data_IF_729472994090
#
_entry.id   IF_729472994090
#
_cell.length_a   1.000
_cell.length_b   1.000
_cell.length_c   1.000
_cell.angle_alpha   90.00
_cell.angle_beta   90.00
_cell.angle_gamma   90.00
#
_symmetry.space_group_name_H-M   'P 1'
#
loop_
_entity.id
_entity.type
_entity.pdbx_description
1 polymer ?
#
# COMPACT_ATOMS: atom_id res chain seq x y z
N UNK A 1 -6.31 -5.52 -10.00
CA UNK A 1 -6.78 -6.63 -10.37
C UNK A 1 -6.94 -7.98 -8.95
N UNK A 2 -5.96 -8.06 -8.12
CA UNK A 2 -6.07 -9.46 -7.68
C UNK A 2 -7.29 -8.94 -6.38
N UNK A 3 -7.08 -7.92 -5.61
CA UNK A 3 -7.75 -7.43 -4.61
C UNK A 3 -9.54 -7.32 -5.05
N UNK A 4 -9.81 -7.28 -6.46
CA UNK A 4 -11.30 -7.30 -6.75
C UNK A 4 -11.78 -9.03 -6.64
N UNK A 5 -10.77 -9.63 -7.21
CA UNK A 5 -10.84 -11.04 -7.96
C UNK A 5 -10.86 -12.13 -5.93
N UNK A 6 -10.07 -11.56 -5.44
CA UNK A 6 -10.77 -11.85 -3.72
C UNK A 6 -11.46 -11.52 -3.27
N UNK A 7 -12.18 -10.22 -3.74
CA UNK A 7 -13.41 -9.90 -2.94
C UNK A 7 -14.48 -10.46 -3.46
N UNK A 8 -14.59 -10.77 -4.71
CA UNK A 8 -15.81 -11.90 -5.54
C UNK A 8 -15.27 -13.04 -4.76
N UNK A 9 -14.38 -13.58 -5.19
CA UNK A 9 -14.42 -15.14 -4.47
C UNK A 9 -15.15 -15.37 -3.10
N UNK A 10 -14.84 -14.76 -2.15
CA UNK A 10 -14.98 -14.29 -1.08
C UNK A 10 -16.67 -14.22 -0.44
N UNK A 11 -16.79 -12.90 -1.54
CA UNK A 11 -18.37 -12.41 -1.79
C UNK A 11 -19.39 -14.18 -2.75
N UNK A 12 -18.95 -14.59 -3.70
CA UNK A 12 -19.25 -15.37 -3.70
C UNK A 12 -19.55 -17.07 -3.24
N UNK A 13 -18.45 -17.30 -2.52
CA UNK A 13 -18.15 -18.06 -1.27
C UNK A 13 -18.83 -18.17 -0.35
N UNK A 14 -19.19 -16.92 0.16
CA UNK A 14 -20.62 -16.74 1.19
C UNK A 14 -22.21 -16.71 0.32
N UNK A 15 -22.15 -16.12 -0.87
CA UNK A 15 -23.11 -16.52 -1.47
C UNK A 15 -23.25 -17.74 -1.64
N UNK A 16 -22.71 -18.56 -1.96
CA UNK A 16 -22.88 -20.44 -1.99
C UNK A 16 -23.37 -20.87 -0.72
N UNK A 17 -22.51 -20.51 0.10
CA UNK A 17 -22.51 -20.84 1.79
C UNK A 17 -23.94 -20.71 2.07
N UNK A 18 -24.44 -19.35 2.00
CA UNK A 18 -25.79 -18.55 2.66
C UNK A 18 -27.09 -18.90 1.67
N UNK A 19 -27.13 -19.37 0.34
CA UNK A 19 -28.14 -19.46 -0.42
C UNK A 19 -28.34 -18.11 -0.95
N UNK A 20 -27.32 -16.91 -1.33
CA UNK A 20 -27.78 -15.81 -1.75
C UNK A 20 -27.39 -15.82 -3.08
N UNK A 21 -28.02 -14.94 -4.16
CA UNK A 21 -27.36 -14.44 -5.51
C UNK A 21 -26.12 -13.90 -5.19
N UNK A 22 -24.84 -14.20 -5.77
CA UNK A 22 -23.70 -13.86 -6.02
C UNK A 22 -24.19 -12.76 -7.47
N UNK A 23 -23.33 -11.39 -7.01
CA UNK A 23 -23.25 -10.48 -8.13
C UNK A 23 -21.58 -9.42 -7.52
N UNK A 24 -21.41 -8.85 -8.96
CA UNK A 24 -20.45 -7.79 -8.66
C UNK A 24 -20.26 -6.39 -9.67
N UNK A 25 -20.05 -5.44 -8.93
CA UNK A 25 -19.85 -4.53 -9.61
C UNK A 25 -17.90 -4.23 -10.03
N UNK A 26 -17.99 -3.96 -11.55
CA UNK A 26 -16.80 -3.71 -12.50
C UNK A 26 -16.70 -2.68 -13.18
N UNK A 27 -15.59 -1.49 -12.81
CA UNK A 27 -16.02 -0.57 -14.32
C UNK A 27 -15.35 -0.64 -15.67
N UNK A 28 -16.27 -1.04 -16.92
CA UNK A 28 -15.80 -1.32 -17.96
C UNK A 28 -15.46 -0.26 -18.56
N UNK A 29 -14.59 0.66 -18.16
CA UNK A 29 -13.97 1.46 -18.61
C UNK A 29 -12.61 1.30 -17.79
N UNK A 30 -10.97 0.68 -18.52
CA UNK A 30 -10.31 0.36 -18.07
C UNK A 30 -9.68 2.07 -17.09
N UNK A 31 -9.15 2.03 -15.90
CA UNK A 31 -8.78 2.81 -14.88
C UNK A 31 -7.26 2.92 -15.28
N UNK A 32 -6.92 3.45 -16.85
CA UNK A 32 -4.95 3.17 -16.91
C UNK A 32 -4.67 4.35 -16.30
N UNK A 33 -4.61 3.90 -14.71
CA UNK A 33 -3.88 5.12 -13.63
C UNK A 33 -2.19 4.63 -13.67
N UNK A 34 -1.27 4.87 -14.98
CA UNK A 34 -0.28 4.32 -15.07
C UNK A 34 0.74 3.37 -15.01
N UNK A 35 1.52 3.19 -15.59
CA UNK A 35 2.63 1.89 -15.83
C UNK A 35 2.77 0.68 -15.17
N UNK A 36 2.15 0.83 -13.64
CA UNK A 36 2.48 0.10 -12.46
C UNK A 36 0.53 -0.47 -11.92
N UNK A 37 -0.11 0.30 -12.44
CA UNK A 37 -1.46 -0.30 -11.88
C UNK A 37 -2.63 -0.26 -12.85
N UNK A 38 -2.47 -1.46 -13.80
CA UNK A 38 -3.83 -1.65 -14.71
C UNK A 38 -4.69 -2.52 -14.03
N UNK A 39 -6.18 -2.12 -13.57
CA UNK A 39 -7.25 -2.40 -13.56
C UNK A 39 -7.84 -2.81 -14.76
N UNK A 40 -7.36 -3.73 -15.74
CA UNK A 40 -8.33 -4.41 -16.49
C UNK A 40 -10.06 -4.20 -16.52
N UNK A 41 -10.23 -4.42 -17.55
CA UNK A 41 -11.81 -4.69 -17.87
C UNK A 41 -12.44 -5.98 -17.65
N UNK A 42 -14.12 -6.13 -17.08
CA UNK A 42 -14.21 -7.35 -16.57
C UNK A 42 -14.27 -8.57 -17.81
N UNK A 43 -14.85 -7.87 -19.14
CA UNK A 43 -14.73 -8.50 -20.13
C UNK A 43 -13.49 -9.15 -20.53
N UNK A 44 -12.03 -8.72 -20.29
CA UNK A 44 -10.96 -9.15 -20.55
C UNK A 44 -10.69 -10.27 -19.67
N UNK A 45 -10.85 -10.61 -18.58
CA UNK A 45 -11.13 -11.68 -17.21
C UNK A 45 -12.13 -12.80 -17.21
N UNK A 46 -13.58 -12.20 -17.72
CA UNK A 46 -14.60 -13.19 -17.35
C UNK A 46 -14.87 -13.72 -18.80
N UNK A 47 -15.34 -14.56 -18.92
CA UNK A 47 -16.39 -15.09 -20.04
C UNK A 47 -17.96 -14.03 -20.50
N UNK A 48 -18.34 -14.04 -21.54
CA UNK A 48 -19.46 -13.15 -21.63
C UNK A 48 -20.69 -13.56 -20.73
N UNK A 49 -21.06 -15.11 -20.75
CA UNK A 49 -22.09 -15.84 -19.93
C UNK A 49 -21.55 -15.91 -18.75
N UNK A 50 -20.76 -15.33 -18.04
CA UNK A 50 -20.53 -15.20 -16.58
C UNK A 50 -21.22 -13.64 -15.96
N UNK A 51 -20.02 -12.53 -16.64
CA UNK A 51 -20.91 -10.96 -16.97
C UNK A 51 -22.38 -11.18 -16.95
N UNK A 52 -22.81 -11.65 -17.89
CA UNK A 52 -24.85 -11.64 -18.06
C UNK A 52 -25.15 -12.24 -16.72
N UNK A 53 -25.03 -13.14 -16.15
CA UNK A 53 -25.62 -13.52 -15.03
C UNK A 53 -24.86 -12.91 -13.59
N UNK A 54 -23.86 -12.34 -13.43
CA UNK A 54 -23.55 -11.87 -12.29
C UNK A 54 -23.09 -10.39 -12.24
N UNK A 55 -22.80 -9.73 -13.60
CA UNK A 55 -22.52 -8.11 -13.28
C UNK A 55 -23.61 -7.66 -13.19
N UNK A 56 -23.80 -6.20 -11.86
CA UNK A 56 -25.18 -5.83 -11.43
C UNK A 56 -24.66 -4.33 -11.89
N UNK A 57 -23.97 -4.00 -13.11
CA UNK A 57 -23.47 -2.79 -13.80
C UNK A 57 -22.03 -1.90 -13.33
N UNK A 58 -21.85 -0.77 -13.41
CA UNK A 58 -20.36 -0.28 -13.12
C UNK A 58 -20.73 0.20 -11.90
N UNK A 59 -21.69 0.73 -10.90
CA UNK A 59 -21.80 0.63 -9.86
C UNK A 59 -23.56 0.45 -9.46
N UNK A 60 -23.44 -0.04 -7.85
CA UNK A 60 -24.15 -0.11 -7.34
C UNK A 60 -24.63 1.25 -6.10
N UNK A 61 -25.98 1.18 -5.89
CA UNK A 61 -26.29 2.57 -5.13
C UNK A 61 -25.99 1.68 -3.62
N UNK A 62 -25.05 1.88 -2.70
CA UNK A 62 -24.09 1.78 -1.70
C UNK A 62 -25.17 1.13 -0.21
N UNK A 63 -25.86 2.50 -0.46
CA UNK A 63 -26.96 2.70 0.76
C UNK A 63 -27.73 2.09 0.62
N UNK A 64 -28.08 1.03 -0.03
CA UNK A 64 -29.22 0.04 -0.63
C UNK A 64 -28.65 -1.21 0.56
N UNK A 65 -27.10 -1.36 0.77
CA UNK A 65 -26.77 -2.50 0.49
C UNK A 65 -26.11 -2.29 2.13
N UNK A 66 -25.42 -3.51 3.28
CA UNK A 66 -25.15 -3.34 4.46
C UNK A 66 -23.77 -3.99 3.82
N UNK A 67 -22.53 -3.07 4.76
CA UNK A 67 -20.99 -3.79 4.00
C UNK A 67 -20.92 -4.90 5.26
N UNK A 68 -20.23 -5.73 4.75
CA UNK A 68 -19.77 -6.96 5.43
C UNK A 68 -18.39 -6.97 5.91
N UNK A 69 -18.76 -7.05 7.35
CA UNK A 69 -17.63 -7.40 8.40
C UNK A 69 -17.34 -8.64 9.27
N UNK A 70 -16.50 -8.70 10.33
CA UNK A 70 -16.71 -10.06 10.96
C UNK A 70 -17.50 -10.07 12.03
N UNK A 71 -17.48 -9.13 12.61
CA UNK A 71 -18.66 -8.82 13.10
C UNK A 71 -20.12 -9.18 12.76
N UNK A 72 -20.28 -8.72 11.52
CA UNK A 72 -21.71 -9.38 10.99
C UNK A 72 -21.56 -10.83 10.56
N UNK A 73 -20.88 -11.17 10.25
CA UNK A 73 -20.34 -13.10 9.57
C UNK A 73 -20.45 -13.78 10.38
N UNK A 74 -19.99 -13.40 12.19
CA UNK A 74 -19.60 -14.04 12.99
C UNK A 74 -21.51 -13.96 14.08
N UNK A 75 -22.45 -13.00 13.07
CA UNK A 75 -22.91 -13.23 14.58
C UNK A 75 -24.73 -13.99 13.71
N UNK A 76 -26.16 -13.35 14.09
CA UNK A 76 -27.02 -12.94 13.41
C UNK A 76 -27.26 -13.75 11.97
N UNK A 77 -28.28 -14.15 11.55
CA UNK A 77 -28.89 -14.48 10.34
C UNK A 77 -28.69 -13.18 9.13
N UNK A 78 -28.05 -12.89 8.05
CA UNK A 78 -27.89 -12.36 7.35
C UNK A 78 -29.34 -11.77 6.66
N UNK A 79 -30.17 -12.58 6.43
CA UNK A 79 -31.69 -12.19 5.74
C UNK A 79 -32.05 -11.48 6.89
N UNK A 80 -32.11 -12.41 8.36
CA UNK A 80 -32.81 -11.33 9.11
C UNK A 80 -32.18 -9.76 9.36
N UNK A 81 -30.91 -9.45 9.41
CA UNK A 81 -30.60 -8.27 9.77
C UNK A 81 -30.43 -7.53 8.55
N UNK A 82 -31.07 -8.21 7.00
CA UNK A 82 -30.84 -7.27 5.62
C UNK A 82 -32.41 -7.11 5.72
N UNK A 83 -33.55 -7.48 6.30
CA UNK A 83 -34.79 -7.55 6.22
C UNK A 83 -34.96 -5.88 7.71
N UNK A 84 -34.50 -6.09 8.91
CA UNK A 84 -34.74 -4.96 9.79
C UNK A 84 -34.02 -3.97 9.40
N UNK A 85 -33.14 -3.95 8.47
CA UNK A 85 -32.04 -2.51 7.98
C UNK A 85 -32.72 -1.84 6.61
N UNK A 86 -34.17 -3.11 6.27
CA UNK A 86 -34.63 -3.00 5.04
C UNK A 86 -33.29 -2.76 3.82
N UNK A 87 -31.89 -3.69 4.26
CA UNK A 87 -31.21 -3.88 3.02
C UNK A 87 -31.29 -4.64 1.81
N UNK A 88 -31.10 -4.21 0.59
CA UNK A 88 -31.24 -5.36 -0.64
C UNK A 88 -30.38 -6.26 -0.58
N UNK A 89 -28.96 -5.99 0.28
CA UNK A 89 -28.09 -7.31 0.26
C UNK A 89 -26.74 -6.48 1.34
N UNK A 90 -25.56 -7.11 0.60
CA UNK A 90 -24.28 -7.36 1.51
C UNK A 90 -23.34 -6.90 0.70
N UNK A 91 -22.43 -5.81 0.60
CA UNK A 91 -21.15 -5.62 0.05
C UNK A 91 -19.77 -6.56 0.82
N UNK A 92 -19.35 -6.99 -0.12
CA UNK A 92 -18.25 -7.87 0.62
C UNK A 92 -16.53 -7.22 -0.06
N UNK A 93 -16.19 -6.17 0.40
CA UNK A 93 -15.01 -5.32 -0.26
C UNK A 93 -14.33 -4.97 0.86
N UNK A 94 -14.81 -5.21 2.51
CA UNK A 94 -13.90 -5.00 3.92
C UNK A 94 -12.95 -5.61 3.71
N UNK A 95 -11.50 -5.09 3.95
CA UNK A 95 -10.35 -5.56 4.33
C UNK A 95 -10.00 -6.36 5.31
N UNK A 96 -11.08 -6.92 5.61
CA UNK A 96 -10.55 -7.54 7.36
C UNK A 96 -11.70 -8.85 7.05
N UNK A 97 -12.72 -8.93 5.85
CA UNK A 97 -13.26 -9.96 5.41
C UNK A 97 -12.46 -10.56 4.23
N UNK A 98 -11.84 -9.99 3.36
CA UNK A 98 -10.58 -9.97 2.40
C UNK A 98 -9.95 -11.24 2.89
N UNK A 99 -9.14 -10.69 4.13
CA UNK A 99 -8.17 -10.98 4.55
C UNK A 99 -8.41 -12.38 5.75
N UNK A 100 -9.69 -13.14 5.71
CA UNK A 100 -10.45 -13.66 6.71
C UNK A 100 -10.03 -15.33 6.58
N UNK A 101 -10.01 -15.92 7.89
CA UNK A 101 -9.72 -17.56 7.49
C UNK A 101 -10.98 -17.95 8.50
N UNK A 102 -12.49 -16.63 8.42
CA UNK A 102 -13.62 -17.28 8.80
C UNK A 102 -14.22 -18.42 7.56
N UNK A 103 -14.38 -19.78 8.17
CA UNK A 103 -15.10 -21.21 8.52
C UNK A 103 -16.23 -21.01 7.40
N UNK A 104 -16.75 -19.91 7.38
CA UNK A 104 -17.77 -19.46 6.28
C UNK A 104 -17.34 -19.12 4.52
N UNK A 105 -15.88 -19.03 4.59
CA UNK A 105 -14.63 -18.67 3.34
C UNK A 105 -13.86 -19.88 3.09
N UNK A 106 -14.51 -20.95 3.77
CA UNK A 106 -13.47 -22.46 3.19
C UNK A 106 -12.93 -22.93 2.12
N UNK A 107 -14.43 -22.68 1.38
CA UNK A 107 -14.76 -22.49 -0.50
C UNK A 107 -14.27 -21.95 -1.40
N UNK A 108 -13.29 -20.45 -0.48
CA UNK A 108 -13.31 -19.80 -1.44
C UNK A 108 -11.86 -19.82 -2.46
N UNK A 109 -11.38 -20.75 -2.35
CA UNK A 109 -9.98 -21.91 -3.07
C UNK A 109 -10.73 -22.03 -4.64
N UNK A 110 -11.85 -23.31 -3.98
CA UNK A 110 -12.91 -23.82 -5.09
C UNK A 110 -13.82 -22.42 -5.48
N UNK A 111 -14.10 -21.40 -5.25
CA UNK A 111 -14.89 -20.68 -5.63
C UNK A 111 -14.16 -20.01 -7.24
N UNK A 112 -12.55 -19.42 -6.81
CA UNK A 112 -12.06 -18.84 -7.24
C UNK A 112 -11.97 -19.46 -8.74
N UNK A 113 -11.36 -20.78 -8.91
CA UNK A 113 -11.14 -21.92 -9.74
C UNK A 113 -12.31 -22.35 -10.47
N UNK A 114 -13.22 -21.76 -9.90
CA UNK A 114 -14.63 -21.97 -10.46
C UNK A 114 -15.07 -20.74 -11.63
N UNK A 115 -14.69 -19.70 -11.52
CA UNK A 115 -15.07 -18.71 -12.11
C UNK A 115 -15.22 -19.34 -13.15
N UNK A 116 -15.72 -18.40 -14.06
CA UNK A 116 -16.02 -18.86 -15.76
C UNK A 116 -14.94 -17.71 -16.45
N UNK A 117 -13.89 -17.72 -16.60
CA UNK A 117 -12.82 -17.37 -17.13
C UNK A 117 -12.97 -17.31 -19.08
N UNK A 118 -12.61 -15.66 -19.22
CA UNK A 118 -12.54 -15.45 -20.97
C UNK A 118 -11.39 -16.80 -21.20
N UNK A 119 -11.74 -17.12 -22.21
CA UNK A 119 -10.47 -18.30 -23.41
C UNK A 119 -8.98 -17.36 -22.80
N UNK A 120 -8.59 -16.35 -23.50
CA UNK A 120 -7.06 -16.04 -23.09
C UNK A 120 -6.75 -15.99 -21.78
N UNK A 121 -7.95 -15.79 -20.77
CA UNK A 121 -6.77 -16.07 -19.41
C UNK A 121 -7.31 -17.65 -19.33
N UNK A 122 -7.86 -18.74 -19.41
CA UNK A 122 -7.90 -19.96 -19.21
C UNK A 122 -6.34 -20.57 -20.26
N UNK A 123 -6.59 -20.01 -21.05
CA UNK A 123 -5.03 -20.50 -21.90
C UNK A 123 -3.93 -19.91 -21.11
N UNK A 124 -3.90 -18.88 -20.74
CA UNK A 124 -2.61 -18.35 -19.80
C UNK A 124 -2.40 -19.26 -18.66
N UNK A 125 -3.40 -19.77 -17.79
CA UNK A 125 -3.73 -20.67 -17.15
C UNK A 125 -2.98 -21.98 -17.55
N UNK A 126 -3.67 -22.52 -18.29
CA UNK A 126 -2.85 -23.42 -18.96
C UNK A 126 -1.57 -23.84 -19.48
N UNK A 127 -1.09 -22.53 -20.19
CA UNK A 127 0.50 -22.69 -20.33
C UNK A 127 1.12 -22.87 -19.04
N UNK A 128 0.81 -22.12 -18.01
CA UNK A 128 1.76 -22.29 -17.27
C UNK A 128 1.56 -23.33 -16.69
N UNK A 129 0.68 -24.24 -16.70
CA UNK A 129 0.14 -25.75 -16.33
C UNK A 129 1.62 -26.85 -17.11
N UNK A 130 1.66 -26.56 -18.46
CA UNK A 130 2.52 -26.82 -19.21
C UNK A 130 4.05 -26.61 -19.33
N UNK A 131 4.48 -25.45 -18.35
CA UNK A 131 5.65 -25.32 -18.22
C UNK A 131 6.36 -26.16 -17.33
N UNK A 132 7.63 -26.55 -17.68
CA UNK A 132 8.55 -27.66 -16.97
C UNK A 132 8.93 -27.06 -15.71
N UNK A 133 8.35 -27.36 -14.39
CA UNK A 133 8.89 -27.11 -12.94
C UNK A 133 9.81 -28.24 -12.64
N UNK A 134 11.15 -27.95 -12.41
CA UNK A 134 11.80 -29.60 -12.05
C UNK A 134 12.10 -29.45 -10.61
N UNK A 135 11.90 -30.53 -10.15
CA UNK A 135 11.49 -30.47 -8.42
C UNK A 135 11.14 -29.87 -7.55
N UNK A 136 11.34 -29.63 -6.24
CA UNK A 136 10.28 -29.13 -5.37
C UNK A 136 10.80 -27.34 -5.74
N UNK A 137 9.62 -26.63 -5.10
CA UNK A 137 10.28 -24.86 -5.38
C UNK A 137 9.38 -24.47 -4.50
N UNK A 138 9.97 -22.99 -4.43
CA UNK A 138 9.31 -22.14 -3.46
C UNK A 138 8.91 -20.63 -4.68
N UNK A 139 8.24 -20.23 -5.02
CA UNK A 139 7.87 -18.77 -5.57
C UNK A 139 8.64 -17.92 -4.66
N UNK A 140 9.09 -16.76 -4.88
CA UNK A 140 8.86 -15.20 -4.07
C UNK A 140 8.95 -14.53 -4.69
N UNK A 141 7.45 -13.57 -4.29
CA UNK A 141 6.85 -12.49 -5.09
C UNK A 141 7.38 -10.76 -4.15
N UNK A 142 8.38 -10.19 -5.05
CA UNK A 142 9.02 -9.03 -4.54
C UNK A 142 8.10 -8.07 -4.40
N UNK A 143 6.57 -8.06 -5.52
CA UNK A 143 5.85 -6.98 -5.30
C UNK A 143 6.41 -5.16 -5.28
N UNK A 144 7.23 -5.12 -6.16
CA UNK A 144 8.62 -3.85 -5.87
C UNK A 144 7.71 -2.76 -6.60
N UNK A 145 7.07 -2.61 -7.93
CA UNK A 145 6.65 -1.97 -8.78
C UNK A 145 6.12 -0.83 -8.62
N UNK A 146 4.59 -0.07 -8.10
CA UNK A 146 4.49 1.24 -7.56
C UNK A 146 5.02 1.71 -6.40
N UNK A 147 5.18 0.98 -5.28
CA UNK A 147 5.09 0.87 -4.20
C UNK A 147 6.88 1.43 -3.61
N UNK A 148 7.71 0.67 -4.89
CA UNK A 148 9.27 1.09 -4.93
C UNK A 148 9.58 2.00 -5.81
N UNK A 149 9.53 1.65 -7.25
CA UNK A 149 9.55 2.82 -8.05
C UNK A 149 8.65 3.65 -8.20
N UNK A 150 7.32 3.70 -7.80
CA UNK A 150 5.97 4.72 -8.28
C UNK A 150 5.60 5.48 -7.02
N UNK A 151 4.69 6.30 -7.50
CA UNK A 151 3.91 7.33 -5.93
C UNK A 151 4.13 6.35 -4.99
N UNK A 152 3.76 5.49 -4.29
CA UNK A 152 3.80 4.97 -3.57
C UNK A 152 4.93 4.37 -2.56
N UNK A 153 6.08 4.80 -2.95
CA UNK A 153 6.72 4.55 -2.05
C UNK A 153 7.41 5.04 -1.17
N UNK A 154 6.67 6.79 -0.98
CA UNK A 154 6.26 7.49 0.49
C UNK A 154 5.38 7.47 1.52
N UNK A 155 4.20 5.79 1.15
CA UNK A 155 3.65 5.81 2.23
C UNK A 155 4.17 4.06 2.58
N UNK A 156 4.64 4.32 3.71
CA UNK A 156 5.12 3.57 4.92
C UNK A 156 3.67 2.12 5.07
N UNK A 157 2.51 2.58 4.95
CA UNK A 157 1.33 1.49 5.08
C UNK A 157 1.69 0.32 3.88
N UNK A 158 2.76 0.76 2.59
CA UNK A 158 2.71 -0.11 2.01
C UNK A 158 3.82 -1.10 1.92
N UNK A 159 4.91 -1.15 2.92
CA UNK A 159 5.90 -1.51 2.99
C UNK A 159 6.11 -2.80 3.29
N UNK A 160 4.99 -3.34 3.80
CA UNK A 160 4.65 -4.67 4.27
C UNK A 160 4.43 -5.97 2.98
N UNK A 161 4.14 -5.08 2.33
CA UNK A 161 3.57 -5.87 1.02
C UNK A 161 4.89 -6.28 0.33
N UNK A 162 6.06 -6.04 0.26
CA UNK A 162 6.97 -5.58 -0.30
C UNK A 162 8.02 -6.48 0.11
N UNK A 163 8.72 -7.40 -0.55
CA UNK A 163 10.26 -7.98 0.32
C UNK A 163 11.38 -7.48 -0.76
N UNK A 164 11.77 -6.76 0.60
CA UNK A 164 13.36 -5.97 -0.03
C UNK A 164 13.76 -6.28 -1.02
N UNK A 165 14.38 -6.26 -2.25
CA UNK A 165 15.45 -6.97 -3.31
C UNK A 165 16.57 -7.31 -2.36
N UNK A 166 17.10 -6.36 -1.66
CA UNK A 166 18.21 -6.54 -0.79
C UNK A 166 18.04 -7.86 0.70
N UNK A 167 16.95 -8.40 0.43
CA UNK A 167 16.63 -9.96 1.29
C UNK A 167 16.95 -11.05 0.96
N UNK A 168 17.02 -10.80 -0.71
CA UNK A 168 16.67 -11.96 -1.67
C UNK A 168 17.65 -12.69 -1.81
N UNK A 169 19.02 -12.86 -1.88
CA UNK A 169 20.34 -13.60 -1.60
C UNK A 169 19.96 -14.40 -0.50
N UNK A 170 19.89 -13.98 0.44
CA UNK A 170 19.44 -14.65 2.29
C UNK A 170 18.12 -15.92 1.82
N UNK A 171 17.15 -15.51 1.22
CA UNK A 171 15.89 -16.13 1.83
C UNK A 171 16.65 -17.55 0.18
N UNK A 172 16.66 -16.99 -0.88
CA UNK A 172 17.20 -17.62 -1.93
C UNK A 172 18.30 -18.77 -1.32
N UNK A 173 19.69 -18.81 -0.83
CA UNK A 173 20.32 -19.66 0.04
C UNK A 173 19.69 -20.18 1.45
N UNK A 174 18.41 -19.65 2.23
CA UNK A 174 18.06 -20.32 2.92
C UNK A 174 16.79 -21.13 2.51
N UNK A 175 16.36 -21.38 1.33
CA UNK A 175 15.21 -22.32 0.46
C UNK A 175 15.91 -23.31 -0.19
N UNK A 176 17.43 -23.32 -0.80
CA UNK A 176 18.09 -23.86 -1.31
C UNK A 176 18.63 -24.94 -0.01
N UNK A 177 19.46 -24.72 1.11
CA UNK A 177 19.87 -25.85 2.22
C UNK A 177 18.18 -25.97 2.76
N UNK A 178 17.25 -25.67 2.51
CA UNK A 178 16.20 -26.71 2.67
C UNK A 178 15.60 -27.68 1.05
N UNK A 179 16.45 -27.72 0.21
CA UNK A 179 16.36 -28.80 -1.20
C UNK A 179 15.43 -27.86 -2.06
N UNK A 180 14.73 -26.89 -1.86
CA UNK A 180 13.93 -25.98 -2.62
C UNK A 180 14.88 -25.29 -3.25
N UNK A 181 14.52 -25.03 -4.96
CA UNK A 181 14.93 -24.00 -6.09
C UNK A 181 14.07 -22.97 -5.83
N UNK A 182 14.41 -21.66 -6.22
CA UNK A 182 13.49 -20.77 -5.91
C UNK A 182 12.90 -20.18 -7.38
N UNK A 183 11.67 -19.32 -7.31
CA UNK A 183 11.19 -19.05 -8.54
C UNK A 183 10.99 -17.35 -8.46
N UNK A 184 11.18 -16.22 -8.75
CA UNK A 184 11.25 -14.94 -8.67
C UNK A 184 10.13 -14.32 -9.62
N UNK A 185 9.32 -13.60 -8.52
CA UNK A 185 7.84 -13.11 -9.85
C UNK A 185 7.93 -11.61 -8.61
N UNK A 186 8.34 -10.61 -9.96
CA UNK A 186 8.30 -9.12 -9.67
C UNK A 186 8.26 -8.31 -11.41
N UNK A 187 8.18 -7.26 -10.73
CA UNK A 187 7.77 -5.97 -11.93
C UNK A 187 9.13 -5.24 -12.71
N UNK A 188 10.07 -5.45 -11.45
CA UNK A 188 11.30 -4.52 -11.98
C UNK A 188 12.44 -5.53 -12.38
N UNK A 189 12.62 -5.32 -14.20
CA UNK A 189 13.34 -6.46 -14.56
C UNK A 189 14.33 -6.43 -13.98
N UNK A 190 15.29 -5.28 -14.46
CA UNK A 190 16.98 -4.98 -13.80
C UNK A 190 17.25 -5.73 -12.77
N UNK A 191 16.52 -5.43 -11.63
CA UNK A 191 16.56 -5.92 -10.60
C UNK A 191 16.45 -7.64 -10.72
N UNK A 192 14.98 -8.52 -10.99
CA UNK A 192 14.95 -9.80 -11.12
C UNK A 192 16.43 -10.28 -11.99
N UNK A 193 16.94 -9.68 -13.09
CA UNK A 193 17.92 -10.12 -13.91
C UNK A 193 19.09 -10.36 -13.18
N UNK A 194 19.35 -9.13 -12.25
CA UNK A 194 20.42 -9.22 -11.48
C UNK A 194 20.11 -10.68 -10.29
N UNK A 195 19.38 -10.29 -9.72
CA UNK A 195 19.03 -11.32 -8.81
C UNK A 195 19.13 -12.83 -8.57
N UNK A 196 18.87 -13.13 -10.36
CA UNK A 196 19.10 -14.41 -11.12
C UNK A 196 20.53 -14.48 -11.15
N UNK A 197 21.41 -13.55 -11.50
CA UNK A 197 22.88 -13.89 -11.97
C UNK A 197 23.65 -13.83 -10.15
N UNK A 198 22.73 -13.58 -9.50
CA UNK A 198 23.73 -13.26 -7.96
C UNK A 198 23.23 -15.19 -7.29
N UNK A 199 22.24 -15.70 -7.66
CA UNK A 199 21.29 -16.74 -6.98
C UNK A 199 21.10 -17.95 -7.25
N UNK A 200 21.10 -17.75 -8.83
CA UNK A 200 21.17 -19.06 -9.73
C UNK A 200 19.33 -19.06 -9.56
N UNK A 201 18.30 -17.92 -8.99
CA UNK A 201 17.04 -18.28 -8.72
C UNK A 201 16.35 -17.96 -10.32
N UNK A 202 15.61 -18.74 -10.28
CA UNK A 202 14.81 -18.83 -12.12
C UNK A 202 13.98 -17.51 -12.19
N UNK A 203 13.77 -17.25 -12.75
CA UNK A 203 12.45 -15.99 -13.40
C UNK A 203 11.66 -16.28 -13.91
N UNK A 204 9.97 -16.24 -14.13
CA UNK A 204 9.03 -16.67 -14.47
C UNK A 204 9.31 -16.51 -16.13
N UNK A 205 9.95 -15.64 -16.72
CA UNK A 205 10.65 -15.51 -18.10
C UNK A 205 11.25 -16.74 -18.58
N UNK A 206 12.14 -17.23 -17.77
CA UNK A 206 12.92 -18.86 -18.28
C UNK A 206 11.83 -19.95 -18.18
N UNK A 207 10.44 -19.80 -17.68
CA UNK A 207 9.25 -20.60 -18.45
C UNK A 207 8.14 -20.13 -18.98
N UNK A 208 8.36 -18.84 -19.89
CA UNK A 208 7.52 -18.35 -20.99
C UNK A 208 6.76 -17.17 -20.70
N UNK A 209 6.95 -16.73 -19.44
CA UNK A 209 6.02 -14.98 -19.02
C UNK A 209 6.17 -14.18 -19.75
N UNK A 210 6.82 -14.19 -20.87
CA UNK A 210 7.61 -13.23 -21.70
C UNK A 210 6.82 -13.21 -23.20
N UNK A 211 6.00 -14.05 -23.06
CA UNK A 211 4.96 -14.50 -24.61
C UNK A 211 4.50 -13.73 -24.21
N UNK A 212 3.71 -12.91 -23.42
CA UNK A 212 2.69 -12.41 -22.77
C UNK A 212 2.31 -10.67 -23.03
N UNK A 213 2.47 -10.64 -24.01
CA UNK A 213 2.12 -9.03 -23.99
C UNK A 213 1.41 -8.15 -23.17
N UNK A 214 0.54 -8.70 -22.98
CA UNK A 214 -1.06 -8.36 -22.19
C UNK A 214 -0.43 -8.56 -20.63
N UNK A 215 -0.17 -7.54 -19.73
CA UNK A 215 -0.04 -7.54 -18.46
C UNK A 215 -0.96 -8.41 -17.64
N UNK A 216 -2.37 -8.46 -18.16
CA UNK A 216 -3.55 -9.09 -17.56
C UNK A 216 -3.10 -10.40 -17.90
N UNK A 217 -3.03 -11.30 -18.86
CA UNK A 217 -2.52 -12.69 -19.19
C UNK A 217 -1.20 -13.07 -18.38
N UNK A 218 -0.17 -12.14 -18.30
CA UNK A 218 1.02 -12.08 -17.77
C UNK A 218 1.12 -12.48 -16.38
N UNK A 219 0.36 -11.86 -15.84
CA UNK A 219 0.19 -11.76 -14.57
C UNK A 219 -0.87 -13.24 -13.91
N UNK A 220 -1.49 -13.56 -14.88
CA UNK A 220 -2.55 -14.89 -14.56
C UNK A 220 -1.12 -16.01 -14.87
N UNK A 221 -0.60 -16.23 -15.90
CA UNK A 221 0.20 -17.40 -15.96
C UNK A 221 0.90 -17.08 -14.50
N UNK A 222 1.50 -16.21 -14.32
CA UNK A 222 2.78 -15.84 -13.35
C UNK A 222 1.87 -16.37 -11.73
N UNK A 223 0.37 -16.11 -11.67
CA UNK A 223 0.21 -16.85 -10.64
C UNK A 223 -0.31 -18.20 -10.57
N UNK A 224 -0.63 -18.57 -12.22
CA UNK A 224 -0.50 -19.80 -12.22
C UNK A 224 0.76 -20.49 -11.96
N UNK A 225 1.48 -20.20 -12.27
CA UNK A 225 3.38 -20.80 -12.12
C UNK A 225 3.48 -20.66 -10.55
N UNK A 226 2.95 -19.77 -9.67
CA UNK A 226 3.21 -19.72 -8.39
C UNK A 226 2.75 -20.95 -7.71
N UNK A 227 1.26 -20.84 -8.64
CA UNK A 227 0.29 -21.79 -7.62
C UNK A 227 1.01 -23.67 -7.55
N UNK A 228 1.63 -23.65 -8.32
CA UNK A 228 2.14 -25.01 -8.69
C UNK A 228 3.32 -25.02 -7.73
N UNK A 229 3.77 -24.06 -7.04
CA UNK A 229 4.81 -24.22 -6.49
C UNK A 229 4.55 -24.91 -5.05
N UNK A 230 5.71 -25.48 -4.32
CA UNK A 230 5.57 -25.90 -2.83
C UNK A 230 4.54 -24.88 -2.14
N UNK A 231 5.23 -23.53 -1.99
CA UNK A 231 5.04 -22.56 -1.20
C UNK A 231 5.65 -21.39 -1.54
N UNK A 232 4.37 -20.58 -1.09
CA UNK A 232 4.90 -19.52 -1.89
C UNK A 232 5.14 -17.82 -0.91
N UNK A 233 6.43 -17.60 -0.73
CA UNK A 233 6.89 -16.58 0.21
C UNK A 233 6.36 -14.82 -0.60
N UNK A 234 5.65 -14.24 0.37
CA UNK A 234 5.44 -12.90 0.01
C UNK A 234 5.55 -12.02 0.98
N UNK A 235 4.89 -10.07 1.09
CA UNK A 235 4.60 -9.69 1.89
C UNK A 235 2.93 -9.76 1.43
N UNK A 236 2.22 -8.98 2.47
CA UNK A 236 0.76 -8.70 2.30
C UNK A 236 0.05 -8.83 0.75
N UNK A 237 0.64 -9.19 -0.16
CA UNK A 237 0.82 -9.26 -1.31
C UNK A 237 -0.66 -9.62 -1.97
N UNK A 238 -1.94 -8.78 -2.65
CA UNK A 238 -3.08 -10.02 -2.45
C UNK A 238 -2.71 -10.70 -3.58
N UNK A 239 -1.94 -10.68 -4.81
CA UNK A 239 -1.37 -11.11 -5.82
C UNK A 239 -1.21 -12.58 -5.66
N UNK A 240 -0.28 -12.82 -4.37
CA UNK A 240 0.46 -14.03 -4.02
C UNK A 240 -0.76 -14.99 -2.92
N UNK A 241 -1.51 -14.31 -2.86
CA UNK A 241 -2.93 -14.14 -2.22
C UNK A 241 -3.61 -15.09 -3.02
N UNK A 242 -3.75 -14.66 -4.05
CA UNK A 242 -4.71 -15.44 -5.44
C UNK A 242 -4.42 -16.66 -5.75
N UNK A 243 -2.76 -16.28 -6.05
CA UNK A 243 -1.83 -17.20 -6.51
C UNK A 243 -2.10 -18.90 -5.30
N UNK A 244 -2.30 -18.73 -3.96
CA UNK A 244 -2.30 -19.35 -3.11
C UNK A 244 -3.38 -19.92 -3.12
N UNK A 245 -4.31 -19.18 -3.51
CA UNK A 245 -6.13 -19.78 -3.36
C UNK A 245 -6.41 -20.39 -4.67
N UNK A 246 -5.30 -20.14 -6.08
CA UNK A 246 -5.39 -21.05 -7.44
C UNK A 246 -5.09 -22.24 -6.70
N UNK A 247 -3.86 -22.53 -6.55
CA UNK A 247 -3.05 -23.91 -6.08
C UNK A 247 -3.09 -24.81 -5.03
N UNK A 248 -4.10 -23.95 -4.10
CA UNK A 248 -3.94 -24.60 -2.65
C UNK A 248 -2.46 -24.45 -2.10
N UNK A 249 -1.68 -23.38 -2.71
CA UNK A 249 -0.50 -23.13 -1.71
C UNK A 249 -0.16 -23.03 -0.65
N UNK A 250 0.72 -23.08 -0.14
CA UNK A 250 1.51 -22.55 1.28
C UNK A 250 1.76 -21.34 1.14
N UNK A 251 0.77 -19.92 1.32
CA UNK A 251 1.19 -18.93 1.92
C UNK A 251 1.82 -18.10 2.70
N UNK A 252 3.40 -17.93 2.78
CA UNK A 252 4.05 -17.81 3.70
C UNK A 252 4.60 -16.23 3.96
N UNK A 253 5.04 -15.72 5.29
CA UNK A 253 5.75 -14.65 5.35
C UNK A 253 7.58 -14.61 5.29
N UNK A 254 8.37 -13.67 4.57
CA UNK A 254 9.52 -13.94 5.40
C UNK A 254 9.69 -14.03 6.56
N UNK A 255 9.17 -13.41 7.56
CA UNK A 255 9.23 -13.79 8.83
C UNK A 255 9.93 -14.94 9.55
N UNK A 256 8.93 -16.31 8.82
CA UNK A 256 9.38 -17.68 8.98
C UNK A 256 10.31 -18.08 8.53
N UNK A 257 11.41 -16.90 8.15
CA UNK A 257 12.97 -17.40 8.08
C UNK A 257 13.93 -16.67 8.59
N UNK A 258 13.38 -15.47 8.44
CA UNK A 258 13.59 -14.03 9.56
C UNK A 258 13.29 -13.41 10.11
N UNK A 259 13.46 -13.16 11.62
CA UNK A 259 12.72 -12.71 12.47
C UNK A 259 13.10 -10.87 11.93
N UNK A 260 12.48 -10.19 12.41
CA UNK A 260 12.28 -8.56 11.82
C UNK A 260 13.77 -8.01 12.19
N UNK A 261 14.14 -8.14 13.39
CA UNK A 261 15.77 -7.59 14.10
C UNK A 261 16.57 -8.26 13.03
N UNK A 262 16.64 -9.82 12.75
CA UNK A 262 17.55 -10.75 11.71
C UNK A 262 17.63 -9.88 10.26
N UNK A 263 16.12 -9.93 9.98
CA UNK A 263 16.27 -9.36 8.31
C UNK A 263 16.86 -8.10 7.89
N UNK A 264 16.44 -7.28 9.27
CA UNK A 264 17.45 -5.93 9.20
C UNK A 264 18.72 -5.97 8.90
N UNK A 265 19.03 -6.90 10.10
CA UNK A 265 20.56 -7.21 10.20
C UNK A 265 21.24 -7.33 8.54
N UNK A 266 20.78 -8.23 7.33
CA UNK A 266 20.81 -8.90 6.60
C UNK A 266 20.70 -7.76 5.69
N UNK A 267 20.14 -7.50 5.65
CA UNK A 267 19.76 -5.90 4.89
C UNK A 267 20.69 -4.75 4.54
N UNK A 268 21.05 -4.82 6.05
CA UNK A 268 22.47 -3.99 6.13
C UNK A 268 23.64 -4.29 6.07
N UNK A 269 23.92 -5.56 6.16
CA UNK A 269 25.16 -6.05 6.17
C UNK A 269 25.22 -5.66 4.10
N UNK A 270 24.44 -6.38 3.47
CA UNK A 270 24.23 -7.11 1.93
C UNK A 270 24.46 -4.99 1.54
N UNK A 271 23.31 -4.54 1.86
CA UNK A 271 23.59 -2.70 1.21
C UNK A 271 25.15 -2.21 1.66
N UNK A 272 25.48 -2.77 2.89
CA UNK A 272 27.08 -2.16 3.41
C UNK A 272 28.04 -2.85 2.40
N UNK A 273 27.86 -3.72 1.61
CA UNK A 273 29.09 -4.52 0.82
C UNK A 273 28.39 -4.37 -0.86
N UNK A 274 26.81 -3.70 -1.00
CA UNK A 274 26.63 -4.08 -2.31
C UNK A 274 25.92 -3.25 -3.17
N UNK A 275 25.62 -2.09 -1.93
CA UNK A 275 24.63 -0.88 -2.51
C UNK A 275 24.55 -0.33 -4.12
N UNK A 276 25.89 -0.86 -4.27
CA UNK A 276 26.07 0.11 -5.90
C UNK A 276 25.27 -0.85 -6.85
N UNK A 277 25.46 -2.03 -6.60
CA UNK A 277 24.64 -3.41 -7.58
C UNK A 277 23.31 -3.00 -7.71
N UNK A 278 22.25 -2.89 -6.53
CA UNK A 278 21.05 -1.94 -6.22
C UNK A 278 20.72 -0.97 -7.37
N UNK A 279 19.34 -1.11 -8.09
CA UNK A 279 18.70 0.50 -8.94
C UNK A 279 18.66 1.78 -7.09
N UNK A 280 18.96 2.25 -7.22
CA UNK A 280 18.50 3.67 -6.04
C UNK A 280 17.62 3.58 -5.03
N UNK A 281 16.32 3.37 -6.03
CA UNK A 281 15.33 2.98 -4.97
C UNK A 281 15.02 1.74 -4.62
N UNK A 282 15.46 0.54 -4.90
CA UNK A 282 15.51 -0.61 -4.15
C UNK A 282 16.64 -0.57 -2.73
N UNK A 283 17.78 0.13 -3.24
CA UNK A 283 18.54 0.17 -1.90
C UNK A 283 18.52 1.22 -0.66
N UNK A 284 17.17 2.13 -1.07
CA UNK A 284 17.01 3.37 -0.52
C UNK A 284 15.50 2.44 0.32
N UNK A 285 14.38 1.61 -0.20
CA UNK A 285 14.02 0.79 0.18
C UNK A 285 14.16 -0.46 1.54
N UNK A 286 15.71 -1.08 0.70
CA UNK A 286 15.79 -1.70 1.93
C UNK A 286 16.40 -1.14 3.18
N UNK A 287 16.88 0.50 3.11
CA UNK A 287 17.37 1.03 4.27
C UNK A 287 15.90 1.52 5.15
N UNK A 288 14.74 1.66 4.50
CA UNK A 288 13.45 1.73 4.56
C UNK A 288 12.75 0.67 5.65
N UNK A 289 13.49 -0.77 5.11
CA UNK A 289 12.74 -1.80 5.56
C UNK A 289 13.38 -2.39 6.72
N UNK A 290 14.39 -2.19 6.98
CA UNK A 290 15.27 -2.24 8.07
C UNK A 290 15.37 -1.34 9.34
N UNK A 291 15.57 0.34 8.65
CA UNK A 291 14.44 1.00 10.27
C UNK A 291 13.30 0.86 10.58
N UNK A 292 12.56 0.31 9.78
CA UNK A 292 11.13 0.46 9.84
C UNK A 292 10.96 -1.34 11.30
N UNK A 293 11.77 -2.66 10.64
CA UNK A 293 12.17 -3.53 11.47
C UNK A 293 12.73 -3.33 12.52
N UNK A 294 13.32 -2.22 13.03
CA UNK A 294 14.21 -1.92 14.03
C UNK A 294 13.87 -0.51 15.00
N UNK A 295 12.43 0.05 14.54
CA UNK A 295 12.11 1.23 14.68
C UNK A 295 11.81 1.23 16.26
N UNK A 296 12.68 2.04 17.47
CA UNK A 296 11.97 2.15 18.60
C UNK A 296 12.92 1.23 19.88
N UNK A 297 13.77 0.32 19.04
CA UNK A 297 14.46 -0.62 19.23
C UNK A 297 15.94 -0.58 19.00
N UNK A 298 16.67 0.81 18.55
CA UNK A 298 17.82 0.95 18.08
C UNK A 298 18.22 2.45 18.91
N UNK A 299 19.23 2.66 19.22
CA UNK A 299 19.47 4.35 19.18
C UNK A 299 19.50 5.31 18.31
N UNK A 300 18.42 6.27 18.55
CA UNK A 300 18.25 7.49 17.75
C UNK A 300 18.86 7.91 16.19
N UNK A 301 20.45 7.80 16.90
CA UNK A 301 21.56 8.17 16.33
C UNK A 301 21.53 7.00 14.92
N UNK A 302 21.50 5.86 15.29
CA UNK A 302 21.68 4.45 14.32
C UNK A 302 20.24 4.75 13.10
N UNK A 303 19.17 4.54 13.93
CA UNK A 303 17.99 5.07 12.96
C UNK A 303 17.84 5.91 12.19
N UNK A 304 18.35 7.09 12.73
CA UNK A 304 18.47 8.35 12.00
C UNK A 304 19.58 8.40 10.56
N UNK A 305 20.79 7.45 11.04
CA UNK A 305 21.89 7.57 9.85
C UNK A 305 20.87 6.32 8.96
N UNK A 306 20.61 5.42 9.43
CA UNK A 306 20.01 4.18 8.27
C UNK A 306 19.25 5.55 7.45
N UNK A 307 18.28 5.98 8.00
CA UNK A 307 16.99 6.76 7.06
C UNK A 307 17.81 7.95 6.36
N UNK A 308 19.29 8.22 6.58
CA UNK A 308 19.92 9.75 6.16
C UNK A 308 20.59 8.96 4.56
N UNK A 309 20.79 7.43 4.87
CA UNK A 309 21.31 6.34 4.42
C UNK A 309 20.07 6.56 2.73
N UNK A 310 19.21 6.07 3.20
CA UNK A 310 17.84 5.76 2.53
C UNK A 310 17.17 7.32 1.61
N UNK A 311 17.86 8.67 2.27
CA UNK A 311 17.35 10.04 1.57
C UNK A 311 17.87 10.20 0.74
N UNK A 312 19.54 9.79 0.79
CA UNK A 312 20.39 9.94 0.13
C UNK A 312 20.22 9.39 -1.63
N UNK A 313 19.31 8.32 -1.59
CA UNK A 313 19.43 7.59 -2.66
C UNK A 313 18.15 7.87 -3.68
N UNK A 314 17.09 8.12 -2.28
CA UNK A 314 15.90 8.88 -2.76
C UNK A 314 15.33 9.90 -2.14
N UNK A 315 15.61 10.68 -2.86
CA UNK A 315 15.50 12.12 -1.60
C UNK A 315 14.03 12.74 -2.22
N UNK A 316 13.21 12.39 -3.10
CA UNK A 316 12.33 12.61 -3.32
C UNK A 316 11.12 11.62 -2.17
N UNK A 317 11.50 10.68 -1.47
CA UNK A 317 10.66 10.29 -0.83
C UNK A 317 10.52 11.33 0.60
N UNK A 318 9.72 11.82 0.88
CA UNK A 318 9.54 12.85 2.21
C UNK A 318 9.54 11.71 3.53
N UNK A 319 8.70 10.81 3.32
CA UNK A 319 8.59 9.91 4.61
C UNK A 319 9.86 10.12 5.31
N UNK A 320 11.08 10.07 4.85
CA UNK A 320 12.39 9.69 5.42
C UNK A 320 12.71 11.19 6.00
N UNK A 321 12.50 12.00 5.13
CA UNK A 321 12.66 13.24 5.84
C UNK A 321 11.73 13.60 7.24
N UNK A 322 10.44 13.36 6.96
CA UNK A 322 9.73 13.47 8.46
C UNK A 322 9.54 12.17 9.47
N UNK A 323 10.28 11.18 9.00
CA UNK A 323 10.77 10.37 10.06
C UNK A 323 12.09 10.90 10.66
N UNK A 324 13.25 11.28 9.75
CA UNK A 324 14.40 12.12 10.29
C UNK A 324 13.93 13.23 11.40
N UNK A 325 12.86 13.79 10.78
CA UNK A 325 12.62 15.17 11.92
C UNK A 325 11.99 14.67 13.04
N UNK A 326 11.09 13.83 13.16
CA UNK A 326 10.89 12.87 14.21
C UNK A 326 11.38 12.48 15.25
N UNK A 327 12.72 11.68 14.72
CA UNK A 327 13.29 11.62 15.53
C UNK A 327 14.68 12.44 16.05
N UNK A 328 14.70 13.41 14.84
CA UNK A 328 15.04 14.41 16.15
C UNK A 328 14.54 15.45 16.93
N UNK A 329 13.02 15.33 17.01
CA UNK A 329 12.43 16.40 17.80
C UNK A 329 11.88 15.36 18.91
N UNK A 330 12.32 13.83 19.31
CA UNK A 330 11.78 12.82 20.01
C UNK A 330 13.30 13.07 20.96
N UNK A 331 14.30 13.27 20.33
CA UNK A 331 15.55 13.69 21.36
C UNK A 331 15.46 15.05 21.90
N UNK A 332 14.43 16.19 21.47
CA UNK A 332 14.44 17.50 22.06
C UNK A 332 15.83 18.27 21.19
N UNK A 333 15.90 17.29 19.96
CA UNK A 333 17.28 18.38 19.38
C UNK A 333 16.23 19.01 18.03
N UNK A 334 15.55 20.31 18.49
CA UNK A 334 14.47 20.86 17.50
C UNK A 334 15.06 21.43 16.46
N UNK A 335 16.47 22.21 16.23
CA UNK A 335 16.76 23.14 15.65
C UNK A 335 17.32 22.34 14.02
N UNK A 336 18.24 20.74 14.28
CA UNK A 336 18.00 20.40 13.16
C UNK A 336 16.82 19.44 12.54
N UNK A 337 16.02 19.42 13.47
CA UNK A 337 14.50 18.77 12.64
C UNK A 337 13.93 19.65 12.20
N UNK A 338 14.13 20.93 12.39
CA UNK A 338 13.06 22.20 11.80
C UNK A 338 13.76 22.19 10.73
N UNK A 339 14.96 22.19 10.82
CA UNK A 339 15.66 22.30 9.21
C UNK A 339 15.76 21.78 8.10
N UNK A 340 15.13 19.75 8.68
CA UNK A 340 14.99 19.36 7.62
C UNK A 340 13.08 19.51 7.12
N UNK A 341 12.42 20.14 8.07
CA UNK A 341 10.85 19.85 7.48
C UNK A 341 10.98 21.52 6.74
N UNK A 342 11.88 22.48 7.25
CA UNK A 342 11.97 23.79 6.43
C UNK A 342 12.62 23.44 4.85
N UNK A 343 13.72 22.62 5.03
CA UNK A 343 14.48 22.57 3.10
C UNK A 343 13.41 21.55 2.14
N UNK A 344 12.52 20.73 2.82
CA UNK A 344 11.38 20.02 2.29
C UNK A 344 10.50 20.48 1.69
N UNK A 345 10.13 21.77 2.87
CA UNK A 345 8.60 22.34 2.85
C UNK A 345 8.98 23.42 1.34
N UNK A 346 10.26 23.97 1.35
CA UNK A 346 10.59 25.24 1.11
C UNK A 346 10.62 24.52 -0.54
N UNK A 347 11.79 23.47 -0.83
CA UNK A 347 11.57 22.87 -1.99
C UNK A 347 10.26 22.70 -2.69
N UNK A 348 9.37 21.95 -2.30
CA UNK A 348 8.13 21.67 -2.55
C UNK A 348 6.60 22.71 -3.29
N UNK A 349 7.26 23.98 -2.44
CA UNK A 349 6.18 24.96 -2.11
C UNK A 349 7.12 26.25 -3.15
N UNK A 350 8.63 26.19 -3.43
CA UNK A 350 8.83 26.62 -5.01
C UNK A 350 8.40 26.03 -5.84
N UNK A 351 8.52 24.57 -6.27
CA UNK A 351 7.88 24.04 -7.26
C UNK A 351 6.30 24.09 -7.28
N UNK A 352 5.79 24.52 -6.36
CA UNK A 352 4.15 24.55 -6.39
C UNK A 352 3.61 25.16 -5.09
N UNK A 353 3.58 26.36 -5.38
CA UNK A 353 3.00 27.54 -4.17
C UNK A 353 1.69 27.63 -4.09
N UNK A 354 1.10 25.77 -3.40
CA UNK A 354 -0.06 25.31 -2.80
C UNK A 354 0.15 24.63 -1.42
N UNK A 355 -0.72 24.76 -0.83
CA UNK A 355 -1.15 23.75 1.02
C UNK A 355 -2.32 22.94 0.70
N UNK A 356 -2.43 21.94 1.04
CA UNK A 356 -0.98 21.13 1.41
C UNK A 356 -0.11 20.66 0.51
N UNK A 357 1.24 20.92 1.62
CA UNK A 357 2.39 20.05 0.81
C UNK A 357 2.41 18.99 0.86
N UNK A 358 3.11 18.17 -0.42
CA UNK A 358 3.03 16.75 0.15
C UNK A 358 3.47 16.08 1.19
N UNK A 359 4.59 16.53 1.75
CA UNK A 359 4.93 16.35 3.00
C UNK A 359 3.91 16.44 4.45
N UNK A 360 2.82 17.65 4.11
CA UNK A 360 1.96 17.62 4.57
C UNK A 360 0.60 16.52 4.82
N UNK A 361 0.35 15.90 3.35
CA UNK A 361 -0.41 14.95 3.17
C UNK A 361 -0.27 13.85 3.70
N UNK A 362 1.33 13.38 3.45
CA UNK A 362 1.40 12.02 4.41
C UNK A 362 1.38 12.13 5.81
N UNK A 363 1.42 13.43 6.36
CA UNK A 363 0.90 13.40 8.01
C UNK A 363 -0.43 13.66 8.30
N UNK A 364 -1.31 13.88 7.16
CA UNK A 364 -2.66 14.33 7.64
C UNK A 364 -3.43 12.72 6.58
N UNK A 365 -3.14 11.87 6.09
CA UNK A 365 -4.06 11.37 5.49
C UNK A 365 -4.19 9.98 5.44
N UNK A 366 -5.64 9.58 5.87
CA UNK A 366 -5.82 8.09 6.53
C UNK A 366 -5.31 7.11 5.70
N UNK A 367 -5.00 5.93 5.68
CA UNK A 367 -4.81 4.58 5.15
C UNK A 367 -5.00 3.51 5.83
N UNK A 368 -6.23 2.94 5.07
CA UNK A 368 -6.67 1.51 5.63
C UNK A 368 -6.50 1.93 7.50
N UNK A 369 -7.84 2.91 7.86
CA UNK A 369 -8.17 2.98 8.92
C UNK A 369 -7.02 3.53 9.83
N UNK A 370 -6.16 4.15 9.18
CA UNK A 370 -4.83 4.48 10.51
C UNK A 370 -4.20 5.38 9.71
N UNK A 371 -3.41 6.18 10.35
CA UNK A 371 -2.33 7.45 9.80
C UNK A 371 -1.06 6.91 10.05
N UNK A 372 -0.13 7.01 8.86
CA UNK A 372 1.33 6.09 9.03
C UNK A 372 2.10 6.64 10.19
N UNK A 373 2.00 8.08 10.53
CA UNK A 373 2.90 8.91 11.06
C UNK A 373 2.37 9.01 12.61
N UNK A 374 0.80 8.06 12.92
CA UNK A 374 0.22 8.24 14.34
C UNK A 374 1.16 8.70 15.98
N UNK A 375 2.14 7.48 15.61
CA UNK A 375 3.17 7.35 16.72
C UNK A 375 4.39 8.60 16.61
N UNK A 376 4.38 9.74 15.78
CA UNK A 376 5.48 10.59 15.65
C UNK A 376 4.79 11.78 16.31
N UNK A 377 2.93 11.60 15.94
CA UNK A 377 2.11 13.15 15.80
C UNK A 377 2.78 14.22 17.64
N UNK A 378 2.89 13.64 18.60
CA UNK A 378 3.72 13.74 19.93
C UNK A 378 5.15 14.61 19.64
N UNK A 379 5.40 14.34 18.82
CA UNK A 379 7.20 14.81 18.54
C UNK A 379 6.90 16.02 17.78
N UNK A 380 6.29 16.19 16.50
CA UNK A 380 5.45 17.65 15.95
C UNK A 380 4.78 18.49 16.65
N UNK A 381 4.25 17.91 17.97
CA UNK A 381 3.54 18.98 18.75
C UNK A 381 4.25 19.52 19.78
N UNK A 382 4.91 18.73 20.16
CA UNK A 382 6.27 19.04 21.42
C UNK A 382 7.14 20.68 20.57
N UNK A 383 7.49 19.82 19.62
CA UNK A 383 8.38 21.11 18.96
C UNK A 383 8.02 22.20 18.75
N UNK A 384 6.69 22.32 18.13
CA UNK A 384 5.68 23.14 17.35
C UNK A 384 5.23 24.35 18.78
N UNK A 385 5.57 23.64 19.72
CA UNK A 385 5.43 23.89 20.71
C UNK A 385 6.11 25.11 21.48
N UNK A 386 7.16 24.24 21.63
CA UNK A 386 8.91 25.24 21.68
C UNK A 386 9.41 25.53 20.56
N UNK A 387 8.37 26.19 19.48
CA UNK A 387 8.51 27.33 18.35
C UNK A 387 9.05 27.21 17.68
N UNK A 388 9.18 25.89 17.18
CA UNK A 388 9.37 25.45 15.78
C UNK A 388 8.54 25.93 14.71
N UNK A 389 8.41 26.77 13.89
CA UNK A 389 7.42 27.39 12.90
C UNK A 389 7.08 25.91 12.15
N UNK A 390 7.92 25.27 11.53
CA UNK A 390 7.67 24.38 10.58
C UNK A 390 6.67 23.16 11.36
N UNK A 391 7.54 22.74 11.97
CA UNK A 391 6.67 21.64 13.39
C UNK A 391 5.32 22.04 13.74
N UNK A 392 4.81 23.62 14.14
CA UNK A 392 3.81 23.94 14.03
C UNK A 392 2.89 23.80 13.04
N UNK A 393 3.08 24.52 12.45
CA UNK A 393 2.44 24.99 10.87
C UNK A 393 1.75 22.82 10.57
N UNK A 394 3.15 21.63 10.93
CA UNK A 394 3.08 20.37 10.29
C UNK A 394 1.46 19.79 11.69
N UNK A 395 1.76 20.60 12.61
CA UNK A 395 1.25 20.37 14.23
C UNK A 395 -0.55 20.69 13.75
N UNK A 396 -0.34 21.84 13.42
CA UNK A 396 -1.79 22.50 12.97
C UNK A 396 -2.45 21.51 11.68
N UNK A 397 -1.92 20.89 11.01
CA UNK A 397 -2.36 20.43 9.88
C UNK A 397 -2.81 19.16 10.35
N UNK A 398 -1.79 18.19 11.11
CA UNK A 398 -2.37 17.24 11.67
C UNK A 398 -3.81 17.41 12.45
N UNK A 399 -3.80 18.18 13.57
CA UNK A 399 -4.88 18.38 14.29
C UNK A 399 -6.04 18.39 13.71
N UNK A 400 -5.54 18.96 12.74
CA UNK A 400 -7.39 19.53 11.74
C UNK A 400 -7.30 18.53 10.82
N UNK A 401 -6.55 17.50 10.59
CA UNK A 401 -6.95 16.37 9.76
C UNK A 401 -7.86 14.97 10.54
N UNK A 402 -6.63 14.96 12.27
CA UNK A 402 -7.17 13.97 12.89
C UNK A 402 -8.27 13.66 14.42
N UNK A 403 -8.07 15.23 14.71
CA UNK A 403 -9.09 15.51 16.11
C UNK A 403 -9.60 16.14 16.14
N UNK A 404 -10.34 16.61 14.82
CA UNK A 404 -11.49 17.60 15.30
C UNK A 404 -11.05 19.31 16.17
N UNK A 405 -10.40 18.81 16.53
CA UNK A 405 -9.95 20.26 17.75
C UNK A 405 -9.25 21.11 17.08
N UNK A 406 -10.52 21.90 16.04
CA UNK A 406 -10.25 23.38 15.52
C UNK A 406 -9.60 24.40 16.74
N UNK A 407 -9.75 24.41 17.55
CA UNK A 407 -9.07 25.15 18.39
C UNK A 407 -7.53 25.50 18.25
N UNK A 408 -6.90 24.35 18.94
CA UNK A 408 -5.58 23.74 19.24
C UNK A 408 -4.67 23.57 17.26
N UNK A 409 -5.71 23.46 16.72
CA UNK A 409 -4.95 23.83 15.27
C UNK A 409 -5.22 24.84 15.01
N UNK A 410 -5.62 25.89 14.90
CA UNK A 410 -5.59 27.27 14.79
C UNK A 410 -4.61 27.90 16.11
N UNK A 411 -4.35 27.63 17.13
CA UNK A 411 -3.55 27.73 18.00
C UNK A 411 -1.86 27.58 17.30
N UNK A 412 -2.05 26.48 17.08
CA UNK A 412 -0.79 25.93 16.48
C UNK A 412 0.09 26.21 15.19
N UNK A 413 -0.94 27.00 14.62
CA UNK A 413 -1.20 27.81 13.43
C UNK A 413 -0.39 29.04 13.79
N UNK A 414 -1.15 29.90 14.34
CA UNK A 414 -0.86 31.50 15.52
C UNK A 414 0.88 31.12 15.27
N UNK A 415 1.21 30.03 16.75
CA UNK A 415 2.37 29.75 16.93
C UNK A 415 3.69 30.17 15.43
N UNK A 416 3.35 28.84 14.36
CA UNK A 416 3.86 29.02 13.10
C UNK A 416 3.97 30.37 12.62
N UNK A 417 3.09 31.44 12.88
CA UNK A 417 3.14 32.41 12.47
C UNK A 417 4.15 33.54 12.90
N UNK A 418 3.61 33.75 14.36
CA UNK A 418 4.82 34.16 15.39
C UNK A 418 6.21 33.84 15.25
N UNK A 419 6.33 33.02 15.37
CA UNK A 419 7.50 32.52 15.33
C UNK A 419 8.01 32.98 13.57
N UNK A 420 7.65 32.86 12.83
CA UNK A 420 8.31 33.12 11.24
C UNK A 420 7.17 33.83 10.81
N UNK A 421 7.19 34.76 11.23
CA UNK A 421 5.93 36.46 10.16
C UNK A 421 5.97 36.61 8.67
N UNK A 422 7.31 36.61 8.38
CA UNK A 422 7.68 36.97 7.00
C UNK A 422 7.61 35.52 6.33
N UNK A 423 7.46 34.46 6.64
CA UNK A 423 7.71 33.00 5.83
C UNK A 423 6.59 32.87 5.16
N UNK A 424 6.12 32.82 3.85
CA UNK A 424 5.00 32.36 2.99
C UNK A 424 4.36 31.23 3.23
N UNK A 425 4.86 30.29 3.77
CA UNK A 425 4.50 28.86 4.02
C UNK A 425 3.57 28.88 5.41
N UNK A 426 4.29 29.10 6.15
CA UNK A 426 3.26 29.13 7.60
C UNK A 426 2.44 30.04 7.09
N UNK A 427 2.33 31.13 6.68
CA UNK A 427 1.12 32.15 6.68
C UNK A 427 -0.09 31.55 5.74
N UNK A 428 0.28 30.58 4.85
CA UNK A 428 -0.61 30.06 3.12
C UNK A 428 -1.34 29.01 4.73
N UNK A 429 0.06 28.45 5.29
CA UNK A 429 -0.89 27.19 6.62
C UNK A 429 -1.84 27.84 7.45
N UNK A 430 -1.55 29.01 8.19
CA UNK A 430 -3.02 29.38 8.71
C UNK A 430 -3.81 29.89 8.51
N UNK A 431 -3.54 30.40 6.97
CA UNK A 431 -5.16 30.77 6.06
C UNK A 431 -6.07 29.58 5.66
N UNK A 432 -5.24 28.22 5.33
CA UNK A 432 -5.64 27.33 5.43
C UNK A 432 -6.43 26.61 6.23
N UNK A 433 -5.71 26.24 7.64
CA UNK A 433 -6.21 25.87 8.63
C UNK A 433 -7.94 26.70 9.20
N UNK A 434 -7.75 28.32 9.12
CA UNK A 434 -8.78 28.83 8.96
C UNK A 434 -9.89 29.06 8.27
N UNK A 435 -9.76 28.09 7.03
CA UNK A 435 -10.94 27.88 5.85
C UNK A 435 -11.61 26.71 6.63
N UNK A 436 -10.94 25.66 7.42
CA UNK A 436 -11.59 24.74 7.32
C UNK A 436 -11.40 23.72 6.40
N UNK A 437 -11.80 22.07 6.93
CA UNK A 437 -11.91 20.73 5.88
C UNK A 437 -12.49 21.35 4.83
N UNK A 438 -11.98 21.00 3.36
CA UNK A 438 -13.03 21.00 2.04
C UNK A 438 -13.80 19.78 2.37
N UNK A 439 -15.64 20.34 2.17
CA UNK A 439 -16.41 19.38 2.25
C UNK A 439 -16.14 18.17 1.43
N UNK A 440 -16.35 17.41 1.49
CA UNK A 440 -15.76 15.46 0.87
C UNK A 440 -17.09 15.69 -0.35
N UNK A 441 -18.24 16.09 -0.13
CA UNK A 441 -19.93 15.97 -1.05
C UNK A 441 -20.54 17.33 -0.90
N UNK A 442 -21.30 17.80 -1.46
CA UNK A 442 -22.23 18.54 -1.84
C UNK A 442 -21.51 19.83 -2.88
N UNK A 443 -22.29 19.87 -3.82
CA UNK A 443 -22.09 21.19 -4.61
C UNK A 443 -22.28 22.47 -3.78
N UNK A 444 -23.41 23.24 -3.02
CA UNK A 444 -23.27 23.71 -2.14
C UNK A 444 -22.43 24.31 -1.15
N UNK A 445 -22.15 23.11 -0.47
CA UNK A 445 -20.78 22.90 0.11
C UNK A 445 -19.58 23.61 0.15
N UNK A 446 -19.50 23.33 -1.30
CA UNK A 446 -18.08 23.27 -2.09
C UNK A 446 -17.70 24.41 -2.43
N UNK A 447 -19.11 25.65 -2.72
CA UNK A 447 -19.33 26.57 -3.46
C UNK A 447 -19.40 27.37 -2.12
N UNK A 448 -19.98 27.08 -0.97
CA UNK A 448 -19.80 28.02 0.26
C UNK A 448 -18.45 28.40 0.92
N UNK A 449 -17.70 26.86 0.90
CA UNK A 449 -16.63 27.25 0.82
C UNK A 449 -15.35 27.60 0.12
N UNK A 450 -15.71 27.72 -1.10
CA UNK A 450 -14.95 28.18 -2.17
C UNK A 450 -15.19 29.99 -1.87
N UNK A 451 -16.67 30.40 -1.32
CA UNK A 451 -17.02 32.13 -1.20
C UNK A 451 -16.00 32.43 -0.09
N UNK A 452 -16.20 31.24 0.91
CA UNK A 452 -15.19 32.05 2.30
C UNK A 452 -13.89 32.12 1.69
N UNK A 453 -13.30 31.47 0.90
CA UNK A 453 -11.77 31.30 0.64
C UNK A 453 -11.57 33.05 -0.36
N UNK A 454 -13.03 33.26 -1.07
CA UNK A 454 -12.73 34.52 -2.05
C UNK A 454 -12.68 35.64 -1.36
N UNK A 455 -13.30 35.53 -0.04
CA UNK A 455 -13.90 36.66 1.21
C UNK A 455 -12.43 36.62 1.76
N UNK A 456 -11.93 35.71 1.64
CA UNK A 456 -10.20 35.78 2.68
C UNK A 456 -9.27 36.67 2.19
N UNK A 457 -9.24 36.90 0.74
CA UNK A 457 -8.69 37.93 -0.24
C UNK A 457 -8.50 38.59 0.44
N UNK A 458 -9.97 39.12 0.60
CA UNK A 458 -10.06 40.85 0.30
C UNK A 458 -9.94 41.81 1.92
N UNK A 459 -9.46 40.63 3.03
CA UNK A 459 -9.30 40.92 4.08
C UNK A 459 -8.10 41.20 4.01
N UNK A 460 -6.84 42.24 3.88
CA UNK A 460 -5.55 42.52 3.78
C UNK A 460 -5.82 44.09 4.91
#
# INVERSE_FOLDING_TARGET
MGGRLLAMANAKALADTFGYRFGFTWNRKGAADKAFHIVEVADRIFSADFIERHWLGESIKASDFGTLDLATLAGRDLGELAKEKKLRGWICDDIDVLQSEAPQLARRAETLRAFDYAAPVKEAIADADRSRISGPMAALHLRSGDIVHGKHRASLVFADKVIPSTLVRAIVSELSSRGLKTLLIGQHRPTLDYLKSETGAMLTSDLGADTFTDETLKSFFEMALAARCRQIYSGSSVFAEIASLMGDAALMRTTALFDAPRAAGIILDELGARQADYHPREAAFGYQSAFLAMEGKVPAGEARGILEKAYALDPENDAYALKIASIRFRERDHAPGEAVLKSVMSRQFRERPKIPLAIMQLLGEMMFRRYPFAADFEFFHAAGEAGCPYAAACSAWILQQTTADRQRALAMARRAVDAAPADPIVRKVRQRILQGKRPKSGLIAKARWRIAWLRGLGGR
#
